data_IF_564871424978
#
_entry.id   IF_564871424978
#
_cell.length_a   1.000
_cell.length_b   1.000
_cell.length_c   1.000
_cell.angle_alpha   90.00
_cell.angle_beta   90.00
_cell.angle_gamma   90.00
#
_symmetry.space_group_name_H-M   'P 1'
#
loop_
_entity.id
_entity.type
_entity.pdbx_description
1 polymer ?
2 branched ?
3 branched ?
4 non-polymer ?
5 non-polymer ?
6 water ?
#
# COMPACT_ATOMS: atom_id res chain seq x y z
N UNK A 1 -25.31 6.13 2.21
CA UNK A 1 -26.48 6.50 1.37
C UNK A 1 -26.58 5.47 0.25
N UNK A 2 -25.96 5.78 -0.89
CA UNK A 2 -25.95 4.86 -2.02
C UNK A 2 -24.51 4.41 -2.18
N UNK A 3 -24.34 3.27 -2.82
CA UNK A 3 -23.01 2.75 -3.07
C UNK A 3 -22.27 3.72 -4.00
N UNK A 4 -20.99 3.96 -3.73
CA UNK A 4 -20.22 4.82 -4.59
C UNK A 4 -19.88 4.15 -5.92
N UNK A 5 -19.92 4.93 -6.99
CA UNK A 5 -19.58 4.43 -8.32
C UNK A 5 -18.39 5.25 -8.82
N UNK A 6 -17.41 4.55 -9.37
CA UNK A 6 -16.19 5.17 -9.91
C UNK A 6 -16.53 5.82 -11.24
N UNK A 7 -17.23 6.95 -11.17
CA UNK A 7 -17.65 7.63 -12.38
C UNK A 7 -16.66 8.63 -12.92
N UNK A 8 -15.73 9.11 -12.09
CA UNK A 8 -14.75 10.10 -12.54
C UNK A 8 -13.41 9.54 -12.99
N UNK A 9 -12.69 10.35 -13.77
CA UNK A 9 -11.36 10.00 -14.20
C UNK A 9 -10.42 10.74 -13.26
N UNK A 10 -9.12 10.49 -13.33
CA UNK A 10 -8.14 11.17 -12.46
C UNK A 10 -7.92 12.63 -12.84
N UNK A 11 -7.61 13.46 -11.85
CA UNK A 11 -7.29 14.84 -12.12
C UNK A 11 -5.88 14.84 -12.75
N UNK A 12 -5.54 15.89 -13.48
CA UNK A 12 -4.22 15.98 -14.08
C UNK A 12 -3.21 16.23 -12.96
N UNK A 13 -2.19 15.39 -12.89
CA UNK A 13 -1.18 15.49 -11.85
C UNK A 13 0.00 16.28 -12.38
N UNK A 14 0.12 17.54 -11.93
CA UNK A 14 1.24 18.41 -12.35
C UNK A 14 2.29 18.53 -11.25
N UNK A 15 1.93 18.10 -10.04
CA UNK A 15 2.82 18.07 -8.88
C UNK A 15 2.06 17.41 -7.73
N UNK A 16 2.71 17.32 -6.56
CA UNK A 16 2.13 16.71 -5.37
C UNK A 16 2.20 17.70 -4.23
N UNK A 17 1.09 17.87 -3.51
CA UNK A 17 1.08 18.77 -2.35
C UNK A 17 1.00 17.92 -1.08
N UNK A 18 1.45 18.47 0.06
CA UNK A 18 1.42 17.75 1.34
C UNK A 18 -0.05 17.57 1.77
N UNK A 19 -0.36 16.33 2.18
CA UNK A 19 -1.72 15.97 2.59
C UNK A 19 -1.78 15.68 4.09
N UNK A 20 -0.95 14.75 4.55
CA UNK A 20 -0.94 14.44 5.97
C UNK A 20 0.42 13.94 6.40
N UNK A 21 0.75 14.12 7.67
CA UNK A 21 2.03 13.67 8.23
C UNK A 21 1.79 13.57 9.71
N UNK A 22 2.08 12.42 10.30
CA UNK A 22 1.85 12.30 11.74
C UNK A 22 3.03 12.46 12.69
N UNK A 23 4.27 12.46 12.20
CA UNK A 23 5.44 12.61 13.07
C UNK A 23 5.35 11.66 14.28
N UNK A 24 4.86 10.44 14.04
CA UNK A 24 4.64 9.46 15.11
C UNK A 24 5.87 9.11 15.99
N UNK A 25 7.00 8.86 15.35
CA UNK A 25 8.23 8.49 16.06
C UNK A 25 8.76 9.64 16.92
N UNK A 26 8.74 10.87 16.39
CA UNK A 26 9.20 12.06 17.13
C UNK A 26 8.34 12.19 18.38
N UNK A 27 7.03 12.26 18.17
CA UNK A 27 6.07 12.43 19.26
C UNK A 27 6.11 11.29 20.29
N UNK A 28 6.17 10.06 19.78
CA UNK A 28 6.17 8.87 20.60
C UNK A 28 7.37 8.67 21.48
N UNK A 29 8.40 9.48 21.27
CA UNK A 29 9.60 9.41 22.11
C UNK A 29 9.18 9.76 23.57
N UNK A 30 8.11 10.54 23.71
CA UNK A 30 7.63 10.96 25.00
C UNK A 30 6.09 11.03 25.12
N UNK A 31 5.42 10.01 24.59
CA UNK A 31 3.98 9.94 24.70
C UNK A 31 3.59 8.52 24.30
N UNK A 32 2.36 8.12 24.62
CA UNK A 32 1.87 6.76 24.40
C UNK A 32 1.45 6.38 22.99
N UNK A 33 2.46 6.32 22.12
CA UNK A 33 2.28 5.98 20.72
C UNK A 33 2.55 4.49 20.49
N UNK A 34 1.61 3.83 19.83
CA UNK A 34 1.74 2.42 19.51
C UNK A 34 2.80 2.20 18.42
N UNK A 35 3.51 1.08 18.54
CA UNK A 35 4.49 0.70 17.54
C UNK A 35 3.64 0.15 16.38
N UNK A 36 4.01 0.51 15.17
CA UNK A 36 3.27 0.03 14.01
C UNK A 36 4.24 -0.25 12.86
N UNK A 37 3.61 -0.64 11.75
CA UNK A 37 4.22 -0.83 10.43
C UNK A 37 3.08 -1.17 9.46
N UNK A 38 3.38 -1.20 8.18
CA UNK A 38 2.39 -1.47 7.15
C UNK A 38 1.20 -0.50 7.21
N UNK A 39 1.48 0.81 7.19
CA UNK A 39 0.41 1.82 7.30
C UNK A 39 -0.24 2.10 5.94
N UNK A 40 -1.32 2.84 5.95
CA UNK A 40 -1.99 3.27 4.73
C UNK A 40 -3.00 4.34 5.09
N UNK A 41 -3.77 4.82 4.11
CA UNK A 41 -4.76 5.85 4.37
C UNK A 41 -6.05 5.40 3.65
N UNK A 42 -7.19 5.72 4.24
CA UNK A 42 -8.45 5.33 3.61
C UNK A 42 -9.56 6.27 4.07
N UNK A 43 -10.41 6.64 3.11
CA UNK A 43 -11.50 7.57 3.37
C UNK A 43 -12.88 6.96 3.44
N UNK A 44 -13.68 7.57 4.30
CA UNK A 44 -15.09 7.30 4.49
C UNK A 44 -15.73 8.54 3.80
N UNK A 45 -17.06 8.53 3.58
CA UNK A 45 -17.68 9.70 2.95
C UNK A 45 -17.53 11.01 3.72
N UNK A 46 -17.34 10.91 5.03
CA UNK A 46 -17.24 12.11 5.87
C UNK A 46 -15.91 12.33 6.59
N UNK A 47 -14.94 11.45 6.39
CA UNK A 47 -13.66 11.56 7.08
C UNK A 47 -12.59 10.69 6.42
N UNK A 48 -11.33 11.12 6.46
CA UNK A 48 -10.20 10.32 5.95
C UNK A 48 -9.33 10.04 7.16
N UNK A 49 -8.87 8.80 7.27
CA UNK A 49 -8.06 8.35 8.40
C UNK A 49 -6.80 7.55 8.05
N UNK A 50 -5.86 7.55 9.01
CA UNK A 50 -4.62 6.78 8.89
C UNK A 50 -4.95 5.39 9.43
N UNK A 51 -4.30 4.38 8.86
CA UNK A 51 -4.48 2.97 9.22
C UNK A 51 -3.09 2.34 9.31
N UNK A 52 -2.96 1.27 10.11
CA UNK A 52 -1.71 0.52 10.22
C UNK A 52 -1.88 -0.72 11.06
N UNK A 53 -0.88 -1.58 11.02
CA UNK A 53 -0.86 -2.79 11.81
C UNK A 53 -0.07 -2.49 13.09
N UNK A 54 -0.77 -2.38 14.22
CA UNK A 54 -0.15 -2.17 15.52
C UNK A 54 0.64 -3.42 15.88
N UNK A 55 1.60 -3.23 16.79
CA UNK A 55 2.38 -4.32 17.32
C UNK A 55 1.95 -4.64 18.77
N UNK A 56 0.90 -3.97 19.25
CA UNK A 56 0.40 -4.22 20.59
C UNK A 56 1.34 -3.81 21.72
N UNK A 57 1.99 -2.66 21.54
CA UNK A 57 2.90 -2.11 22.54
C UNK A 57 3.24 -0.68 22.13
N UNK A 58 3.62 0.16 23.09
CA UNK A 58 4.06 1.52 22.78
C UNK A 58 5.55 1.44 22.37
N UNK A 59 6.07 2.49 21.75
CA UNK A 59 7.47 2.50 21.30
C UNK A 59 8.42 2.53 22.49
N UNK A 60 8.10 3.34 23.49
CA UNK A 60 8.91 3.42 24.69
C UNK A 60 8.73 2.23 25.61
N UNK A 61 7.66 1.48 25.43
CA UNK A 61 7.41 0.32 26.26
C UNK A 61 8.44 -0.77 26.07
N UNK A 62 8.69 -1.54 27.13
CA UNK A 62 9.65 -2.65 27.05
C UNK A 62 9.27 -3.74 26.01
N UNK A 63 7.96 -3.90 25.72
CA UNK A 63 7.54 -4.89 24.74
C UNK A 63 7.83 -4.47 23.31
N UNK A 64 8.43 -3.28 23.12
CA UNK A 64 8.77 -2.82 21.76
C UNK A 64 9.98 -3.67 21.25
N UNK A 65 10.68 -4.29 22.19
CA UNK A 65 11.79 -5.12 21.85
C UNK A 65 11.30 -6.31 21.04
N UNK A 66 11.76 -6.42 19.80
CA UNK A 66 11.37 -7.55 18.98
C UNK A 66 10.33 -7.28 17.91
N UNK A 67 9.85 -6.04 17.86
CA UNK A 67 8.85 -5.62 16.89
C UNK A 67 9.31 -5.63 15.44
N UNK A 68 10.55 -6.08 15.19
CA UNK A 68 10.97 -6.21 13.80
C UNK A 68 10.14 -7.37 13.16
N UNK A 69 9.69 -8.33 13.98
CA UNK A 69 8.90 -9.45 13.49
C UNK A 69 7.54 -9.02 12.91
N UNK A 70 7.20 -9.61 11.77
CA UNK A 70 5.96 -9.28 11.08
C UNK A 70 4.65 -9.86 11.56
N UNK A 71 4.68 -11.05 12.14
CA UNK A 71 3.44 -11.69 12.51
C UNK A 71 3.45 -12.19 13.93
N UNK A 72 2.43 -11.81 14.69
CA UNK A 72 2.30 -12.25 16.08
C UNK A 72 0.85 -12.12 16.43
N UNK A 73 0.50 -12.64 17.60
CA UNK A 73 -0.88 -12.58 18.07
C UNK A 73 -1.21 -11.21 18.66
N UNK A 74 -0.23 -10.34 18.74
CA UNK A 74 -0.42 -9.02 19.34
C UNK A 74 -0.66 -7.88 18.37
N UNK A 75 -0.77 -8.22 17.09
CA UNK A 75 -1.01 -7.22 16.07
C UNK A 75 -2.50 -7.05 15.76
N UNK A 76 -2.84 -5.88 15.23
CA UNK A 76 -4.23 -5.58 14.88
C UNK A 76 -4.28 -4.42 13.91
N UNK A 77 -5.30 -4.38 13.07
CA UNK A 77 -5.46 -3.26 12.15
C UNK A 77 -6.11 -2.16 13.00
N UNK A 78 -5.47 -1.00 13.03
CA UNK A 78 -6.02 0.13 13.74
C UNK A 78 -6.15 1.33 12.81
N UNK A 79 -7.07 2.24 13.12
CA UNK A 79 -7.20 3.47 12.36
C UNK A 79 -7.26 4.60 13.38
N UNK A 80 -6.89 5.80 12.95
CA UNK A 80 -6.89 6.95 13.83
C UNK A 80 -6.98 8.24 12.99
N UNK A 81 -7.31 9.39 13.64
CA UNK A 81 -7.59 10.62 12.87
C UNK A 81 -6.39 11.05 12.04
N UNK A 82 -6.70 11.54 10.84
CA UNK A 82 -5.68 12.01 9.89
C UNK A 82 -4.62 12.92 10.53
N UNK A 83 -3.36 12.53 10.34
CA UNK A 83 -2.22 13.28 10.81
C UNK A 83 -1.92 13.26 12.31
N UNK A 84 -2.78 12.62 13.09
CA UNK A 84 -2.53 12.42 14.52
C UNK A 84 -1.60 11.19 14.52
N UNK A 85 -0.85 10.94 15.62
CA UNK A 85 -0.13 9.67 15.67
C UNK A 85 -1.02 8.54 16.21
N UNK A 86 -0.67 7.28 15.92
CA UNK A 86 -1.42 6.14 16.47
C UNK A 86 -1.13 5.96 17.97
N UNK A 87 -1.96 6.54 18.81
CA UNK A 87 -1.78 6.44 20.26
C UNK A 87 -2.68 5.36 20.85
N UNK A 88 -2.35 4.96 22.06
CA UNK A 88 -3.13 3.97 22.75
C UNK A 88 -4.56 4.48 22.94
N UNK A 89 -4.68 5.78 23.18
CA UNK A 89 -5.96 6.39 23.47
C UNK A 89 -6.85 6.84 22.28
N UNK A 90 -6.30 7.00 21.09
CA UNK A 90 -7.12 7.45 19.95
C UNK A 90 -7.17 6.42 18.81
N UNK A 91 -6.54 5.26 18.99
CA UNK A 91 -6.53 4.26 17.96
C UNK A 91 -7.73 3.32 18.07
N UNK A 92 -8.44 3.18 16.95
CA UNK A 92 -9.62 2.33 16.89
C UNK A 92 -9.23 1.02 16.22
N UNK A 93 -9.49 -0.10 16.89
CA UNK A 93 -9.15 -1.40 16.31
C UNK A 93 -10.25 -1.85 15.34
N UNK A 94 -9.88 -2.10 14.10
CA UNK A 94 -10.79 -2.55 13.07
C UNK A 94 -10.97 -4.10 13.09
N UNK A 95 -9.89 -4.81 13.37
CA UNK A 95 -9.85 -6.27 13.47
C UNK A 95 -8.44 -6.72 13.91
N UNK A 96 -8.36 -7.98 14.30
CA UNK A 96 -7.14 -8.58 14.81
C UNK A 96 -6.39 -9.38 13.72
N UNK A 97 -5.09 -9.15 13.61
CA UNK A 97 -4.33 -9.85 12.58
C UNK A 97 -3.05 -9.15 12.16
N UNK A 98 -2.32 -9.80 11.25
CA UNK A 98 -1.03 -9.30 10.77
C UNK A 98 -0.92 -8.98 9.29
N UNK A 99 -2.07 -8.92 8.63
CA UNK A 99 -2.14 -8.56 7.21
C UNK A 99 -3.57 -8.06 7.02
N UNK A 100 -3.71 -6.96 6.27
CA UNK A 100 -5.03 -6.38 6.11
C UNK A 100 -5.27 -5.52 4.89
N UNK A 101 -6.53 -5.14 4.75
CA UNK A 101 -7.02 -4.20 3.75
C UNK A 101 -8.33 -3.66 4.33
N UNK A 102 -8.81 -2.56 3.76
CA UNK A 102 -10.02 -1.90 4.21
C UNK A 102 -10.48 -0.88 3.17
N UNK A 103 -11.79 -0.78 3.01
CA UNK A 103 -12.34 0.22 2.09
C UNK A 103 -13.81 0.46 2.37
N UNK A 104 -14.25 1.70 2.13
CA UNK A 104 -15.64 2.12 2.31
C UNK A 104 -16.36 1.99 0.95
N UNK A 105 -17.54 1.40 0.93
CA UNK A 105 -18.25 1.25 -0.34
C UNK A 105 -19.25 2.38 -0.61
N UNK A 106 -19.29 3.35 0.30
CA UNK A 106 -20.21 4.47 0.14
C UNK A 106 -21.31 4.39 1.18
N UNK A 107 -21.62 3.19 1.63
CA UNK A 107 -22.65 2.97 2.65
C UNK A 107 -21.96 2.69 3.98
N UNK A 108 -21.02 1.74 3.97
CA UNK A 108 -20.27 1.42 5.18
C UNK A 108 -18.91 0.82 4.78
N UNK A 109 -18.09 0.54 5.78
CA UNK A 109 -16.73 0.02 5.54
C UNK A 109 -16.53 -1.47 5.73
N UNK A 110 -15.69 -2.03 4.87
CA UNK A 110 -15.31 -3.43 4.93
C UNK A 110 -13.84 -3.42 5.36
N UNK A 111 -13.51 -4.20 6.39
CA UNK A 111 -12.12 -4.35 6.84
C UNK A 111 -11.81 -5.84 6.86
N UNK A 112 -10.60 -6.20 6.44
CA UNK A 112 -10.19 -7.60 6.40
C UNK A 112 -8.88 -7.79 7.16
N UNK A 113 -8.86 -8.76 8.06
CA UNK A 113 -7.63 -9.06 8.81
C UNK A 113 -7.40 -10.56 8.75
N UNK A 114 -6.15 -10.92 8.50
CA UNK A 114 -5.71 -12.30 8.40
C UNK A 114 -4.85 -12.55 9.64
N UNK A 115 -5.10 -13.67 10.31
CA UNK A 115 -4.30 -14.05 11.47
C UNK A 115 -4.07 -15.55 11.40
N UNK A 116 -3.20 -16.05 12.26
CA UNK A 116 -2.92 -17.47 12.29
C UNK A 116 -1.42 -17.72 12.24
N UNK A 117 -1.04 -18.98 12.49
CA UNK A 117 0.32 -19.42 12.19
C UNK A 117 0.51 -19.47 10.67
N UNK A 118 1.76 -19.55 10.25
CA UNK A 118 2.07 -19.57 8.83
C UNK A 118 1.35 -20.62 8.02
N UNK A 119 1.19 -21.82 8.59
CA UNK A 119 0.54 -22.90 7.87
C UNK A 119 -0.95 -23.05 8.13
N UNK A 120 -1.56 -22.12 8.84
CA UNK A 120 -2.98 -22.27 9.16
C UNK A 120 -3.69 -20.93 9.38
N UNK A 121 -3.37 -19.94 8.55
CA UNK A 121 -3.97 -18.61 8.65
C UNK A 121 -5.37 -18.56 8.09
N UNK A 122 -6.10 -17.50 8.43
CA UNK A 122 -7.46 -17.32 7.95
C UNK A 122 -7.80 -15.84 7.92
N UNK A 123 -8.59 -15.45 6.94
CA UNK A 123 -9.02 -14.08 6.81
C UNK A 123 -10.43 -13.93 7.37
N UNK A 124 -10.69 -12.84 8.08
CA UNK A 124 -12.05 -12.57 8.49
C UNK A 124 -12.44 -11.19 7.98
N UNK A 125 -13.53 -11.22 7.20
CA UNK A 125 -14.07 -10.04 6.55
C UNK A 125 -15.17 -9.44 7.39
N UNK A 126 -14.92 -8.21 7.83
CA UNK A 126 -15.80 -7.39 8.66
C UNK A 126 -16.53 -6.39 7.78
N UNK A 127 -17.81 -6.18 8.05
CA UNK A 127 -18.59 -5.20 7.30
C UNK A 127 -19.50 -4.48 8.30
N UNK A 128 -19.48 -3.16 8.26
CA UNK A 128 -20.27 -2.38 9.21
C UNK A 128 -19.86 -2.71 10.65
N UNK A 129 -18.56 -2.91 10.83
CA UNK A 129 -17.90 -3.24 12.10
C UNK A 129 -18.30 -4.56 12.76
N UNK A 130 -18.76 -5.51 11.96
CA UNK A 130 -19.18 -6.85 12.42
C UNK A 130 -18.53 -7.90 11.52
N UNK A 131 -18.13 -9.05 12.11
CA UNK A 131 -17.58 -10.14 11.29
C UNK A 131 -18.68 -10.79 10.47
N UNK A 132 -18.44 -10.92 9.17
CA UNK A 132 -19.45 -11.51 8.29
C UNK A 132 -19.01 -12.81 7.57
N UNK A 133 -17.79 -12.80 7.04
CA UNK A 133 -17.28 -13.96 6.29
C UNK A 133 -15.86 -14.34 6.73
N UNK A 134 -15.52 -15.61 6.61
CA UNK A 134 -14.19 -16.10 6.94
C UNK A 134 -13.70 -16.98 5.80
N UNK A 135 -12.40 -16.89 5.49
CA UNK A 135 -11.79 -17.66 4.40
C UNK A 135 -10.53 -18.32 4.94
N UNK A 136 -10.49 -19.66 4.88
CA UNK A 136 -9.34 -20.38 5.38
C UNK A 136 -8.20 -20.39 4.35
N UNK A 137 -6.97 -20.48 4.84
CA UNK A 137 -5.79 -20.55 3.97
C UNK A 137 -6.02 -21.67 2.92
N UNK A 138 -5.67 -21.38 1.65
CA UNK A 138 -5.80 -22.39 0.59
C UNK A 138 -4.47 -23.04 0.18
N UNK A 139 -3.36 -22.46 0.56
CA UNK A 139 -2.07 -23.00 0.20
C UNK A 139 -1.19 -23.24 1.43
N UNK A 140 -1.74 -22.96 2.61
CA UNK A 140 -1.05 -23.19 3.87
C UNK A 140 0.34 -22.57 3.98
N UNK A 141 0.47 -21.36 3.47
CA UNK A 141 1.75 -20.68 3.50
C UNK A 141 1.56 -19.15 3.49
N UNK A 142 1.33 -18.61 4.68
CA UNK A 142 1.16 -17.18 4.88
C UNK A 142 0.11 -16.48 3.99
N UNK A 143 -1.15 -16.84 4.20
CA UNK A 143 -2.26 -16.18 3.50
C UNK A 143 -2.00 -14.68 3.78
N UNK A 144 -2.02 -13.84 2.75
CA UNK A 144 -1.71 -12.43 2.92
C UNK A 144 -2.44 -11.54 1.91
N UNK A 145 -2.57 -10.25 2.21
CA UNK A 145 -3.30 -9.38 1.34
C UNK A 145 -2.60 -8.04 1.06
N UNK A 146 -3.36 -7.04 0.66
CA UNK A 146 -2.85 -5.76 0.20
C UNK A 146 -1.94 -4.86 1.04
N UNK A 147 -2.33 -4.65 2.28
CA UNK A 147 -1.64 -3.76 3.20
C UNK A 147 -1.92 -2.30 2.82
N UNK A 148 -2.94 -2.09 2.00
CA UNK A 148 -3.38 -0.73 1.66
C UNK A 148 -4.86 -0.85 1.29
N UNK A 149 -5.55 0.27 1.10
CA UNK A 149 -6.97 0.18 0.81
C UNK A 149 -7.43 -0.55 -0.44
N UNK A 150 -8.60 -1.16 -0.33
CA UNK A 150 -9.24 -1.80 -1.48
C UNK A 150 -10.11 -0.68 -2.09
N UNK A 151 -10.85 -0.99 -3.15
CA UNK A 151 -11.70 0.02 -3.81
C UNK A 151 -13.02 -0.66 -4.18
N UNK A 152 -14.11 0.08 -4.10
CA UNK A 152 -15.43 -0.45 -4.41
C UNK A 152 -16.10 0.29 -5.56
N UNK A 153 -17.01 -0.41 -6.23
CA UNK A 153 -17.81 0.16 -7.33
C UNK A 153 -19.18 -0.51 -7.24
N UNK A 154 -20.21 0.30 -7.02
CA UNK A 154 -21.59 -0.18 -6.88
C UNK A 154 -21.72 -1.31 -5.84
N UNK A 155 -20.99 -1.18 -4.74
CA UNK A 155 -21.06 -2.19 -3.69
C UNK A 155 -20.11 -3.33 -3.87
N UNK A 156 -19.49 -3.47 -5.04
CA UNK A 156 -18.51 -4.58 -5.26
C UNK A 156 -17.08 -4.10 -4.95
N UNK A 157 -16.45 -4.75 -3.99
CA UNK A 157 -15.09 -4.38 -3.54
C UNK A 157 -14.11 -5.52 -3.76
N UNK A 158 -13.36 -5.49 -4.89
CA UNK A 158 -12.38 -6.54 -5.16
C UNK A 158 -11.15 -6.44 -4.23
N UNK A 159 -10.60 -7.60 -3.85
CA UNK A 159 -9.43 -7.65 -2.99
C UNK A 159 -8.50 -8.73 -3.52
N UNK A 160 -7.19 -8.45 -3.55
CA UNK A 160 -6.21 -9.41 -4.03
C UNK A 160 -5.53 -10.05 -2.84
N UNK A 161 -5.50 -11.38 -2.82
CA UNK A 161 -4.87 -12.17 -1.76
C UNK A 161 -3.83 -13.08 -2.43
N UNK A 162 -2.85 -13.52 -1.66
CA UNK A 162 -1.84 -14.45 -2.11
C UNK A 162 -1.60 -15.44 -0.98
N UNK A 163 -1.44 -16.71 -1.33
CA UNK A 163 -1.14 -17.75 -0.36
C UNK A 163 -0.15 -18.69 -1.08
N UNK A 164 0.91 -19.05 -0.36
CA UNK A 164 1.95 -19.91 -0.91
C UNK A 164 3.31 -19.24 -0.89
N UNK A 165 4.24 -19.80 -1.63
CA UNK A 165 5.61 -19.31 -1.68
C UNK A 165 5.82 -17.83 -2.04
N UNK A 166 6.87 -17.26 -1.45
CA UNK A 166 7.27 -15.88 -1.69
C UNK A 166 8.44 -15.88 -2.69
N UNK A 167 8.95 -17.06 -2.98
CA UNK A 167 10.12 -17.19 -3.86
C UNK A 167 9.94 -18.22 -4.96
N UNK A 168 8.69 -18.39 -5.38
CA UNK A 168 8.34 -19.32 -6.43
C UNK A 168 6.89 -19.02 -6.74
N UNK A 169 6.26 -19.69 -7.71
CA UNK A 169 4.83 -19.47 -7.99
C UNK A 169 3.95 -19.74 -6.76
N UNK A 170 2.95 -18.88 -6.58
CA UNK A 170 2.04 -18.97 -5.47
C UNK A 170 0.59 -18.93 -5.98
N UNK A 171 -0.38 -19.01 -5.08
CA UNK A 171 -1.77 -18.97 -5.49
C UNK A 171 -2.45 -17.66 -5.11
N UNK A 172 -2.51 -16.76 -6.08
CA UNK A 172 -3.10 -15.46 -5.90
C UNK A 172 -4.55 -15.55 -6.36
N UNK A 173 -5.44 -14.95 -5.58
CA UNK A 173 -6.86 -14.92 -5.86
C UNK A 173 -7.42 -13.50 -5.77
N UNK A 174 -8.40 -13.21 -6.62
CA UNK A 174 -9.07 -11.93 -6.61
C UNK A 174 -10.49 -12.26 -6.12
N UNK A 175 -10.87 -11.70 -4.96
CA UNK A 175 -12.19 -11.89 -4.39
C UNK A 175 -13.04 -10.65 -4.64
N UNK A 176 -14.28 -10.86 -5.04
CA UNK A 176 -15.23 -9.78 -5.26
C UNK A 176 -16.22 -9.88 -4.12
N UNK A 177 -16.12 -8.93 -3.18
CA UNK A 177 -17.01 -8.89 -2.01
C UNK A 177 -18.12 -7.85 -2.18
N UNK A 178 -19.23 -8.10 -1.52
CA UNK A 178 -20.34 -7.15 -1.50
C UNK A 178 -21.03 -7.35 -0.15
N UNK A 179 -20.98 -6.32 0.67
CA UNK A 179 -21.53 -6.32 2.02
C UNK A 179 -20.85 -7.41 2.83
N UNK A 180 -19.53 -7.57 2.63
CA UNK A 180 -18.76 -8.57 3.36
C UNK A 180 -18.94 -10.00 2.87
N UNK A 181 -19.82 -10.22 1.90
CA UNK A 181 -20.06 -11.56 1.38
C UNK A 181 -19.31 -11.79 0.07
N UNK A 182 -18.94 -13.04 -0.19
CA UNK A 182 -18.22 -13.37 -1.40
C UNK A 182 -19.17 -13.57 -2.58
N UNK A 183 -19.06 -12.71 -3.58
CA UNK A 183 -19.89 -12.88 -4.76
C UNK A 183 -19.19 -13.86 -5.71
N UNK A 184 -17.86 -13.80 -5.72
CA UNK A 184 -17.06 -14.61 -6.64
C UNK A 184 -15.57 -14.43 -6.34
N UNK A 185 -14.77 -15.41 -6.75
CA UNK A 185 -13.32 -15.30 -6.66
C UNK A 185 -12.76 -15.95 -7.93
N UNK A 186 -11.60 -15.48 -8.38
CA UNK A 186 -10.92 -16.02 -9.54
C UNK A 186 -9.47 -16.23 -9.13
N UNK A 187 -8.81 -17.24 -9.72
CA UNK A 187 -7.35 -17.26 -9.73
C UNK A 187 -6.75 -16.18 -10.63
N UNK A 188 -5.57 -15.72 -10.22
CA UNK A 188 -4.85 -14.74 -11.01
C UNK A 188 -4.62 -15.27 -12.43
N UNK A 189 -4.76 -14.40 -13.41
CA UNK A 189 -4.50 -14.77 -14.80
C UNK A 189 -3.63 -13.66 -15.34
N UNK A 190 -3.28 -13.75 -16.62
CA UNK A 190 -2.44 -12.74 -17.24
C UNK A 190 -0.99 -13.15 -17.18
N UNK A 191 -0.08 -12.19 -17.40
CA UNK A 191 1.34 -12.46 -17.43
C UNK A 191 2.16 -12.16 -16.16
N UNK A 192 1.51 -11.61 -15.13
CA UNK A 192 2.21 -11.32 -13.89
C UNK A 192 2.60 -12.69 -13.33
N UNK A 193 3.86 -12.88 -12.97
CA UNK A 193 4.33 -14.18 -12.48
C UNK A 193 4.24 -14.40 -10.97
N UNK A 194 4.13 -13.32 -10.24
CA UNK A 194 4.02 -13.40 -8.78
C UNK A 194 3.41 -12.09 -8.30
N UNK A 195 2.47 -12.18 -7.37
CA UNK A 195 1.78 -11.02 -6.85
C UNK A 195 1.77 -10.94 -5.33
N UNK A 196 2.04 -9.74 -4.81
CA UNK A 196 2.00 -9.48 -3.38
C UNK A 196 1.72 -8.01 -3.11
N UNK A 197 1.03 -7.74 -2.01
CA UNK A 197 0.77 -6.38 -1.57
C UNK A 197 0.30 -5.34 -2.60
N UNK A 198 -0.81 -5.62 -3.27
CA UNK A 198 -1.33 -4.69 -4.27
C UNK A 198 -1.81 -3.34 -3.76
N UNK A 199 -1.42 -2.28 -4.47
CA UNK A 199 -1.84 -0.91 -4.17
C UNK A 199 -2.83 -0.55 -5.27
N UNK A 200 -4.08 -0.26 -4.89
CA UNK A 200 -5.10 -0.02 -5.90
C UNK A 200 -5.81 1.32 -5.84
N UNK A 201 -6.41 1.70 -6.97
CA UNK A 201 -7.20 2.92 -7.05
C UNK A 201 -8.24 2.66 -8.15
N UNK A 202 -9.30 3.44 -8.18
CA UNK A 202 -10.32 3.27 -9.18
C UNK A 202 -10.68 4.56 -9.92
N UNK A 203 -11.01 4.40 -11.20
CA UNK A 203 -11.42 5.54 -12.01
C UNK A 203 -12.14 5.01 -13.21
N UNK A 204 -13.20 5.71 -13.61
CA UNK A 204 -14.01 5.33 -14.76
C UNK A 204 -14.36 3.83 -14.82
N UNK A 205 -14.92 3.33 -13.72
CA UNK A 205 -15.36 1.94 -13.57
C UNK A 205 -14.31 0.86 -13.77
N UNK A 206 -13.06 1.21 -13.53
CA UNK A 206 -11.96 0.26 -13.62
C UNK A 206 -11.06 0.43 -12.38
N UNK A 207 -10.56 -0.69 -11.86
CA UNK A 207 -9.69 -0.65 -10.69
C UNK A 207 -8.30 -1.11 -11.09
N UNK A 208 -7.30 -0.25 -10.87
CA UNK A 208 -5.90 -0.56 -11.20
C UNK A 208 -5.11 -0.82 -9.92
N UNK A 209 -4.40 -1.94 -9.92
CA UNK A 209 -3.55 -2.36 -8.81
C UNK A 209 -2.11 -2.53 -9.25
N UNK A 210 -1.20 -1.84 -8.57
CA UNK A 210 0.24 -1.96 -8.86
C UNK A 210 0.71 -2.78 -7.67
N UNK A 211 1.25 -3.97 -7.95
CA UNK A 211 1.66 -4.83 -6.88
C UNK A 211 3.16 -5.06 -6.84
N UNK A 212 3.56 -6.17 -6.24
CA UNK A 212 4.97 -6.51 -6.13
C UNK A 212 5.24 -7.99 -6.44
N UNK A 213 6.21 -8.20 -7.31
CA UNK A 213 6.64 -9.53 -7.66
C UNK A 213 7.84 -9.79 -6.76
N UNK A 214 7.62 -10.48 -5.66
CA UNK A 214 8.70 -10.72 -4.74
C UNK A 214 9.75 -11.71 -5.31
N UNK A 215 9.25 -12.63 -6.11
CA UNK A 215 10.08 -13.69 -6.68
C UNK A 215 11.17 -13.26 -7.65
N UNK A 216 10.76 -12.68 -8.77
CA UNK A 216 11.71 -12.31 -9.81
C UNK A 216 11.78 -10.89 -10.32
N UNK A 217 10.65 -10.20 -10.40
CA UNK A 217 10.62 -8.87 -10.98
C UNK A 217 10.96 -7.63 -10.21
N UNK A 218 11.75 -6.77 -10.86
CA UNK A 218 12.14 -5.47 -10.31
C UNK A 218 11.25 -4.40 -10.95
N UNK A 219 10.56 -4.80 -12.03
CA UNK A 219 9.52 -3.95 -12.63
C UNK A 219 8.30 -4.42 -11.81
N UNK A 220 7.24 -3.62 -11.74
CA UNK A 220 6.05 -4.02 -10.96
C UNK A 220 4.94 -4.65 -11.80
N UNK A 221 4.36 -5.75 -11.30
CA UNK A 221 3.14 -6.32 -11.88
C UNK A 221 1.93 -5.42 -11.66
N UNK A 222 1.01 -5.47 -12.60
CA UNK A 222 -0.18 -4.65 -12.54
C UNK A 222 -1.38 -5.51 -12.84
N UNK A 223 -2.41 -5.37 -12.02
CA UNK A 223 -3.68 -6.06 -12.18
C UNK A 223 -4.77 -5.00 -12.40
N UNK A 224 -5.47 -5.11 -13.52
CA UNK A 224 -6.58 -4.21 -13.84
C UNK A 224 -7.86 -5.02 -13.72
N UNK A 225 -8.73 -4.54 -12.84
CA UNK A 225 -9.97 -5.21 -12.53
C UNK A 225 -11.23 -4.52 -13.02
N UNK A 226 -12.11 -5.31 -13.61
CA UNK A 226 -13.42 -4.80 -14.04
C UNK A 226 -14.38 -5.26 -12.92
N UNK A 227 -14.82 -4.32 -12.06
CA UNK A 227 -15.68 -4.74 -10.94
C UNK A 227 -17.13 -5.06 -11.32
N UNK A 228 -17.52 -4.75 -12.56
CA UNK A 228 -18.88 -5.06 -13.01
C UNK A 228 -18.91 -6.46 -13.60
N UNK A 229 -18.01 -6.74 -14.54
CA UNK A 229 -17.89 -8.04 -15.15
C UNK A 229 -17.23 -8.99 -14.16
N UNK A 230 -16.54 -8.42 -13.16
CA UNK A 230 -15.83 -9.22 -12.16
C UNK A 230 -14.79 -10.10 -12.85
N UNK A 231 -13.98 -9.45 -13.69
CA UNK A 231 -12.90 -10.10 -14.43
C UNK A 231 -11.66 -9.19 -14.30
N UNK A 232 -10.49 -9.69 -14.69
CA UNK A 232 -9.27 -8.90 -14.60
C UNK A 232 -8.23 -9.39 -15.60
N UNK A 233 -7.15 -8.62 -15.70
CA UNK A 233 -6.01 -8.95 -16.54
C UNK A 233 -4.80 -8.60 -15.69
N UNK A 234 -3.64 -9.07 -16.12
CA UNK A 234 -2.40 -8.75 -15.44
C UNK A 234 -1.23 -8.68 -16.43
N UNK A 235 -0.26 -7.80 -16.14
CA UNK A 235 0.95 -7.63 -16.93
C UNK A 235 1.94 -6.94 -15.99
N UNK A 236 3.02 -6.41 -16.56
CA UNK A 236 4.02 -5.65 -15.80
C UNK A 236 4.07 -4.25 -16.41
N UNK A 237 4.54 -3.28 -15.63
CA UNK A 237 4.73 -1.93 -16.15
C UNK A 237 5.89 -2.11 -17.17
N UNK A 238 5.64 -1.76 -18.42
CA UNK A 238 6.61 -1.88 -19.53
C UNK A 238 7.87 -1.02 -19.35
N UNK A 239 7.70 0.15 -18.76
CA UNK A 239 8.79 1.10 -18.56
C UNK A 239 10.11 0.56 -18.02
N UNK A 240 11.24 1.03 -18.60
CA UNK A 240 12.59 0.80 -18.05
C UNK A 240 12.89 1.52 -16.73
N UNK A 241 11.99 2.43 -16.31
CA UNK A 241 12.17 3.13 -15.02
C UNK A 241 11.65 2.11 -13.99
N UNK A 242 12.56 1.28 -13.45
CA UNK A 242 12.19 0.21 -12.52
C UNK A 242 11.80 0.75 -11.15
N UNK A 243 10.71 0.21 -10.60
CA UNK A 243 10.20 0.74 -9.35
C UNK A 243 10.12 -0.14 -8.10
N UNK A 244 10.67 -1.35 -8.17
CA UNK A 244 10.71 -2.15 -6.95
C UNK A 244 12.02 -1.76 -6.21
N UNK A 245 12.27 -2.40 -5.08
CA UNK A 245 13.49 -2.20 -4.27
C UNK A 245 13.70 -3.47 -3.43
N UNK A 246 14.93 -4.02 -3.39
CA UNK A 246 16.06 -3.62 -4.25
C UNK A 246 15.79 -3.86 -5.73
N UNK A 247 16.67 -3.35 -6.59
CA UNK A 247 16.48 -3.49 -8.02
C UNK A 247 17.82 -3.22 -8.71
N UNK A 248 17.99 -3.70 -9.97
CA UNK A 248 19.16 -3.30 -10.76
C UNK A 248 18.98 -1.88 -11.22
N UNK A 249 20.00 -1.34 -11.88
CA UNK A 249 19.95 0.01 -12.43
C UNK A 249 18.96 0.00 -13.57
N UNK A 250 18.42 1.17 -13.90
CA UNK A 250 17.44 1.28 -14.99
C UNK A 250 18.10 0.97 -16.34
N UNK A 251 17.51 0.06 -17.14
CA UNK A 251 17.94 -0.17 -18.53
C UNK A 251 17.34 0.87 -19.47
N UNK A 252 17.46 0.66 -20.77
CA UNK A 252 16.90 1.60 -21.74
C UNK A 252 15.59 1.02 -22.25
N UNK A 253 15.37 -0.27 -22.00
CA UNK A 253 14.13 -0.89 -22.43
C UNK A 253 13.66 -1.88 -21.33
N UNK A 254 12.38 -1.80 -20.98
CA UNK A 254 11.82 -2.67 -19.95
C UNK A 254 11.12 -3.90 -20.49
N UNK A 255 10.36 -4.58 -19.64
CA UNK A 255 9.61 -5.77 -20.04
C UNK A 255 8.11 -5.61 -19.69
N UNK A 256 7.26 -5.90 -20.68
CA UNK A 256 5.82 -5.78 -20.52
C UNK A 256 5.11 -7.00 -19.95
N UNK A 257 5.65 -8.18 -20.21
CA UNK A 257 5.02 -9.43 -19.78
C UNK A 257 5.87 -10.45 -19.04
N UNK A 258 7.02 -10.03 -18.54
CA UNK A 258 7.90 -10.92 -17.80
C UNK A 258 8.51 -10.04 -16.76
N UNK A 259 8.95 -10.63 -15.66
CA UNK A 259 9.71 -9.87 -14.64
C UNK A 259 11.05 -9.42 -15.18
N UNK A 260 11.44 -8.20 -14.84
CA UNK A 260 12.73 -7.74 -15.27
C UNK A 260 13.70 -8.28 -14.25
N UNK A 261 14.75 -9.01 -14.71
CA UNK A 261 15.58 -9.80 -13.78
C UNK A 261 16.69 -8.97 -13.16
N UNK A 262 17.44 -9.59 -12.25
CA UNK A 262 18.53 -8.89 -11.60
C UNK A 262 18.47 -8.97 -10.10
N UNK A 263 17.28 -9.16 -9.56
CA UNK A 263 17.12 -9.24 -8.11
C UNK A 263 16.02 -10.25 -7.84
N UNK A 264 16.32 -11.24 -6.99
CA UNK A 264 15.36 -12.28 -6.66
C UNK A 264 14.94 -12.24 -5.20
N UNK A 265 13.76 -12.78 -4.98
CA UNK A 265 13.21 -12.95 -3.65
C UNK A 265 13.32 -11.79 -2.69
N UNK A 266 12.82 -10.65 -3.09
CA UNK A 266 12.82 -9.47 -2.25
C UNK A 266 12.02 -8.40 -2.98
N UNK A 267 11.72 -7.32 -2.28
CA UNK A 267 10.96 -6.26 -2.88
C UNK A 267 10.34 -5.39 -1.80
N UNK A 268 9.47 -4.49 -2.19
CA UNK A 268 8.79 -3.61 -1.25
C UNK A 268 7.44 -3.23 -1.85
N UNK A 269 6.42 -3.09 -1.01
CA UNK A 269 5.11 -2.68 -1.48
C UNK A 269 5.28 -1.28 -2.09
N UNK A 270 4.66 -1.04 -3.25
CA UNK A 270 4.75 0.24 -3.93
C UNK A 270 3.49 0.51 -4.73
N UNK A 271 3.47 1.57 -5.56
CA UNK A 271 2.28 1.92 -6.31
C UNK A 271 2.59 2.78 -7.52
N UNK A 272 1.55 3.07 -8.30
CA UNK A 272 1.69 3.93 -9.46
C UNK A 272 0.29 4.37 -9.90
N UNK A 273 0.24 5.45 -10.69
CA UNK A 273 -1.01 5.92 -11.28
C UNK A 273 -0.71 5.82 -12.77
N UNK A 274 -1.43 4.91 -13.43
CA UNK A 274 -1.23 4.64 -14.86
C UNK A 274 -2.40 5.22 -15.60
N UNK A 275 -2.16 6.36 -16.22
CA UNK A 275 -3.22 7.07 -16.91
C UNK A 275 -2.68 7.80 -18.16
N UNK A 276 -2.16 7.03 -19.12
CA UNK A 276 -1.63 7.59 -20.35
C UNK A 276 -0.50 8.56 -20.08
N UNK A 277 -0.59 9.74 -20.64
CA UNK A 277 0.45 10.73 -20.41
C UNK A 277 0.44 11.21 -18.93
N UNK A 278 -0.71 11.10 -18.28
CA UNK A 278 -0.87 11.50 -16.87
C UNK A 278 -0.43 10.32 -15.97
N UNK A 279 0.72 9.72 -16.29
CA UNK A 279 1.26 8.60 -15.52
C UNK A 279 2.40 8.98 -14.58
N UNK A 280 2.27 8.61 -13.30
CA UNK A 280 3.30 8.91 -12.30
C UNK A 280 3.69 7.67 -11.52
N UNK A 281 5.00 7.44 -11.40
CA UNK A 281 5.53 6.26 -10.70
C UNK A 281 6.24 6.65 -9.42
N UNK A 282 5.98 5.91 -8.33
CA UNK A 282 6.69 6.19 -7.10
C UNK A 282 7.78 5.14 -6.95
N UNK A 283 8.86 5.50 -6.28
CA UNK A 283 9.94 4.55 -6.02
C UNK A 283 10.97 5.10 -5.05
N UNK A 284 11.69 4.18 -4.41
CA UNK A 284 12.77 4.55 -3.50
C UNK A 284 13.87 5.10 -4.42
N UNK A 285 14.67 6.03 -3.90
CA UNK A 285 15.77 6.60 -4.68
C UNK A 285 16.88 5.54 -4.78
N UNK A 286 17.24 4.96 -3.64
CA UNK A 286 18.27 3.93 -3.63
C UNK A 286 17.81 2.68 -4.39
N UNK A 287 18.74 2.02 -5.09
CA UNK A 287 18.40 0.77 -5.79
C UNK A 287 18.70 -0.39 -4.85
N UNK A 288 19.39 -0.11 -3.75
CA UNK A 288 19.78 -1.14 -2.78
C UNK A 288 18.94 -1.24 -1.51
N UNK A 289 18.46 -0.12 -0.98
CA UNK A 289 17.65 -0.16 0.24
C UNK A 289 16.45 0.78 0.25
N UNK A 290 15.64 0.66 1.30
CA UNK A 290 14.42 1.45 1.46
C UNK A 290 14.83 2.80 1.98
N UNK A 291 15.39 3.53 1.06
CA UNK A 291 15.96 4.83 1.31
C UNK A 291 15.47 5.80 0.26
N UNK A 292 15.04 6.95 0.71
CA UNK A 292 14.54 7.99 -0.16
C UNK A 292 13.23 7.60 -0.84
N UNK A 293 12.63 8.59 -1.50
CA UNK A 293 11.39 8.36 -2.22
C UNK A 293 11.17 9.49 -3.19
N UNK A 294 10.79 9.13 -4.40
CA UNK A 294 10.52 10.09 -5.45
C UNK A 294 9.36 9.66 -6.33
N UNK A 295 8.70 10.65 -6.93
CA UNK A 295 7.61 10.48 -7.88
C UNK A 295 8.18 10.92 -9.24
N UNK A 296 7.96 10.11 -10.27
CA UNK A 296 8.44 10.36 -11.63
C UNK A 296 7.27 10.27 -12.63
N UNK A 297 7.12 11.29 -13.45
CA UNK A 297 6.09 11.31 -14.46
C UNK A 297 6.73 10.57 -15.62
N UNK A 298 6.14 9.42 -15.96
CA UNK A 298 6.65 8.57 -17.03
C UNK A 298 5.46 8.29 -17.95
N UNK A 299 5.29 9.14 -18.98
CA UNK A 299 4.12 9.03 -19.86
C UNK A 299 4.04 7.63 -20.47
N UNK A 300 2.87 7.02 -20.35
CA UNK A 300 2.59 5.71 -20.90
C UNK A 300 3.48 4.58 -20.36
N UNK A 301 3.94 4.71 -19.12
CA UNK A 301 4.81 3.71 -18.49
C UNK A 301 4.30 2.26 -18.60
N UNK A 302 2.98 2.09 -18.43
CA UNK A 302 2.39 0.76 -18.48
C UNK A 302 2.56 0.04 -19.81
N UNK A 303 2.45 0.78 -20.90
CA UNK A 303 2.49 0.19 -22.22
C UNK A 303 3.69 0.49 -23.11
N UNK A 304 4.52 1.44 -22.71
CA UNK A 304 5.69 1.86 -23.49
C UNK A 304 6.99 1.35 -22.86
N UNK A 305 7.60 0.33 -23.48
CA UNK A 305 8.82 -0.27 -22.93
C UNK A 305 10.11 0.55 -23.03
N UNK A 306 9.97 1.79 -23.49
CA UNK A 306 11.12 2.67 -23.59
C UNK A 306 10.82 4.01 -22.89
N UNK A 307 9.67 4.09 -22.21
CA UNK A 307 9.28 5.32 -21.52
C UNK A 307 10.24 5.74 -20.41
N UNK A 308 10.56 7.03 -20.38
CA UNK A 308 11.48 7.59 -19.41
C UNK A 308 10.87 8.88 -18.84
N UNK A 309 11.42 9.42 -17.74
CA UNK A 309 10.75 10.50 -17.01
C UNK A 309 10.73 11.85 -17.74
N UNK A 310 9.66 12.60 -17.57
CA UNK A 310 9.55 13.92 -18.20
C UNK A 310 9.46 15.00 -17.11
N UNK A 311 9.24 14.56 -15.89
CA UNK A 311 9.10 15.44 -14.74
C UNK A 311 9.27 14.60 -13.50
N UNK A 312 9.48 15.23 -12.35
CA UNK A 312 9.62 14.47 -11.13
C UNK A 312 9.48 15.29 -9.87
N UNK A 313 9.34 14.62 -8.73
CA UNK A 313 9.26 15.34 -7.46
C UNK A 313 9.87 14.47 -6.39
N UNK A 314 10.84 14.99 -5.65
CA UNK A 314 11.44 14.22 -4.57
C UNK A 314 10.50 14.35 -3.37
N UNK A 315 10.26 13.21 -2.73
CA UNK A 315 9.36 13.16 -1.55
C UNK A 315 10.17 13.02 -0.26
N UNK A 316 11.17 12.13 -0.30
CA UNK A 316 12.03 11.88 0.85
C UNK A 316 13.45 11.77 0.30
N UNK A 317 14.40 12.46 0.93
CA UNK A 317 15.81 12.44 0.52
C UNK A 317 16.39 11.04 0.68
N UNK A 318 17.35 10.71 -0.18
CA UNK A 318 18.00 9.40 -0.13
C UNK A 318 18.76 9.20 1.16
N UNK A 319 18.92 10.26 1.93
CA UNK A 319 19.60 10.15 3.21
C UNK A 319 18.61 9.92 4.33
N UNK A 320 17.38 9.64 3.95
CA UNK A 320 16.32 9.33 4.91
C UNK A 320 15.63 8.02 4.57
N UNK A 321 15.19 7.32 5.60
CA UNK A 321 14.53 6.03 5.45
C UNK A 321 13.09 6.16 4.97
N UNK A 322 12.73 5.28 4.04
CA UNK A 322 11.38 5.23 3.51
C UNK A 322 10.82 3.85 3.88
N UNK A 323 10.08 3.23 2.98
CA UNK A 323 9.49 1.93 3.24
C UNK A 323 8.36 1.68 2.25
N UNK A 324 7.29 1.06 2.72
CA UNK A 324 6.13 0.78 1.88
C UNK A 324 5.48 2.09 1.39
N UNK A 325 4.76 2.00 0.29
CA UNK A 325 4.04 3.14 -0.24
C UNK A 325 2.81 2.57 -0.95
N UNK A 326 1.72 3.32 -0.91
CA UNK A 326 0.51 2.85 -1.55
C UNK A 326 -0.42 3.98 -1.94
N UNK A 327 -1.44 3.61 -2.70
CA UNK A 327 -2.41 4.56 -3.21
C UNK A 327 -3.76 4.57 -2.45
N UNK A 328 -4.42 5.71 -2.52
CA UNK A 328 -5.76 5.91 -1.97
C UNK A 328 -6.24 7.23 -2.58
N UNK A 329 -7.54 7.42 -2.59
CA UNK A 329 -8.13 8.67 -3.04
C UNK A 329 -9.40 8.90 -2.25
N UNK A 330 -9.76 10.17 -2.15
CA UNK A 330 -10.99 10.52 -1.46
C UNK A 330 -12.07 10.49 -2.58
N UNK A 331 -12.75 9.35 -2.69
CA UNK A 331 -13.82 9.18 -3.67
C UNK A 331 -15.06 10.01 -3.37
N UNK A 332 -15.07 10.71 -2.24
CA UNK A 332 -16.22 11.51 -1.85
C UNK A 332 -15.97 13.01 -1.85
N UNK A 333 -14.87 13.43 -2.48
CA UNK A 333 -14.51 14.85 -2.58
C UNK A 333 -15.39 15.56 -3.63
N UNK A 334 -15.42 16.88 -3.60
CA UNK A 334 -16.17 17.63 -4.59
C UNK A 334 -15.36 17.69 -5.89
N UNK A 335 -15.95 18.21 -6.95
CA UNK A 335 -15.19 18.33 -8.18
C UNK A 335 -15.55 17.30 -9.23
N UNK A 336 -14.89 17.42 -10.37
CA UNK A 336 -15.15 16.57 -11.50
C UNK A 336 -14.19 15.42 -11.72
N UNK A 337 -13.15 15.33 -10.90
CA UNK A 337 -12.16 14.27 -11.08
C UNK A 337 -11.67 13.77 -9.73
N UNK A 338 -11.10 12.57 -9.71
CA UNK A 338 -10.53 12.00 -8.49
C UNK A 338 -9.08 12.45 -8.36
N UNK A 339 -8.73 12.99 -7.21
CA UNK A 339 -7.38 13.47 -6.96
C UNK A 339 -6.51 12.32 -6.42
N UNK A 340 -5.54 11.91 -7.21
CA UNK A 340 -4.63 10.83 -6.85
C UNK A 340 -3.88 11.17 -5.57
N UNK A 341 -3.80 10.21 -4.63
CA UNK A 341 -3.03 10.41 -3.39
C UNK A 341 -2.19 9.18 -3.12
N UNK A 342 -1.22 9.31 -2.22
CA UNK A 342 -0.37 8.19 -1.83
C UNK A 342 0.26 8.46 -0.48
N UNK A 343 0.75 7.41 0.15
CA UNK A 343 1.46 7.58 1.42
C UNK A 343 2.80 6.86 1.28
N UNK A 344 3.76 7.26 2.12
CA UNK A 344 5.03 6.61 2.21
C UNK A 344 5.24 6.29 3.71
N UNK A 345 5.58 5.04 3.97
CA UNK A 345 5.84 4.57 5.31
C UNK A 345 7.30 4.94 5.54
N UNK A 346 7.60 5.68 6.61
CA UNK A 346 8.97 6.09 6.94
C UNK A 346 9.41 5.18 8.10
N UNK A 347 10.07 4.07 7.76
CA UNK A 347 10.51 3.09 8.76
C UNK A 347 11.71 3.53 9.59
N UNK A 348 11.59 3.35 10.91
CA UNK A 348 12.67 3.70 11.83
C UNK A 348 12.96 2.47 12.67
N UNK A 349 14.19 2.35 13.14
CA UNK A 349 14.57 1.21 13.95
C UNK A 349 15.15 0.09 13.12
N UNK A 350 14.95 -1.13 13.58
CA UNK A 350 15.51 -2.30 12.88
C UNK A 350 14.90 -2.59 11.53
N UNK A 351 15.70 -3.12 10.59
CA UNK A 351 17.10 -3.53 10.77
C UNK A 351 18.14 -2.46 10.51
N UNK A 352 17.77 -1.38 9.86
CA UNK A 352 18.74 -0.34 9.51
C UNK A 352 19.32 0.39 10.70
N UNK A 353 18.49 0.69 11.68
CA UNK A 353 18.95 1.39 12.87
C UNK A 353 18.87 0.43 14.06
N UNK A 354 19.93 -0.38 14.21
CA UNK A 354 19.91 -1.38 15.26
C UNK A 354 20.37 -1.04 16.66
N UNK A 355 20.59 0.24 16.95
CA UNK A 355 20.97 0.62 18.30
C UNK A 355 19.72 0.53 19.19
N UNK A 356 18.53 0.56 18.58
CA UNK A 356 17.29 0.38 19.33
C UNK A 356 16.87 -1.04 18.98
N UNK A 357 16.02 -1.61 19.83
CA UNK A 357 15.51 -2.98 19.68
C UNK A 357 14.14 -3.11 19.01
N UNK A 358 13.57 -1.96 18.63
CA UNK A 358 12.27 -1.94 18.00
C UNK A 358 12.32 -1.55 16.53
N UNK A 359 11.18 -1.71 15.87
CA UNK A 359 10.98 -1.29 14.48
C UNK A 359 9.61 -0.65 14.49
N UNK A 360 9.52 0.57 13.97
CA UNK A 360 8.22 1.24 13.83
C UNK A 360 8.28 2.12 12.60
N UNK A 361 7.39 3.10 12.52
CA UNK A 361 7.39 4.00 11.39
C UNK A 361 6.49 5.21 11.66
N UNK A 362 6.58 6.20 10.76
CA UNK A 362 5.65 7.30 10.79
C UNK A 362 5.07 7.32 9.37
N UNK A 363 4.15 8.23 9.11
CA UNK A 363 3.51 8.32 7.81
C UNK A 363 3.59 9.72 7.22
N UNK A 364 3.84 9.80 5.90
CA UNK A 364 3.77 11.06 5.17
C UNK A 364 2.87 10.72 3.99
N UNK A 365 2.02 11.67 3.60
CA UNK A 365 1.14 11.42 2.47
C UNK A 365 0.92 12.70 1.69
N UNK A 366 0.77 12.54 0.38
CA UNK A 366 0.57 13.63 -0.56
C UNK A 366 -0.61 13.30 -1.49
N UNK A 367 -1.14 14.33 -2.14
CA UNK A 367 -2.20 14.21 -3.14
C UNK A 367 -1.75 15.10 -4.31
N UNK A 368 -2.32 14.88 -5.48
CA UNK A 368 -1.89 15.66 -6.63
C UNK A 368 -2.47 17.07 -6.70
N UNK A 369 -1.74 17.93 -7.41
CA UNK A 369 -2.14 19.30 -7.64
C UNK A 369 -2.08 19.54 -9.14
N UNK A 370 -3.02 20.33 -9.66
CA UNK A 370 -2.95 20.67 -11.08
C UNK A 370 -1.94 21.82 -11.25
N UNK A 371 -1.48 22.39 -10.14
CA UNK A 371 -0.46 23.44 -10.21
C UNK A 371 0.90 22.75 -10.27
N UNK A 372 1.95 23.51 -10.56
CA UNK A 372 3.32 22.97 -10.59
C UNK A 372 3.98 23.53 -9.36
N UNK A 373 3.72 22.89 -8.22
CA UNK A 373 4.21 23.33 -6.93
C UNK A 373 5.67 23.06 -6.61
N UNK A 374 6.24 23.98 -5.83
CA UNK A 374 7.60 23.81 -5.36
C UNK A 374 7.65 22.57 -4.49
N UNK A 375 8.82 21.95 -4.39
CA UNK A 375 8.93 20.74 -3.60
C UNK A 375 9.77 20.86 -2.32
N UNK A 376 9.40 20.09 -1.30
CA UNK A 376 10.14 20.00 -0.05
C UNK A 376 10.36 18.50 0.16
N UNK A 377 11.26 18.10 1.06
CA UNK A 377 11.46 16.68 1.36
C UNK A 377 10.77 16.52 2.73
N UNK A 378 10.29 15.30 3.00
CA UNK A 378 9.53 15.04 4.20
C UNK A 378 10.03 13.84 5.00
N UNK A 379 11.06 14.04 5.82
CA UNK A 379 11.57 12.88 6.57
C UNK A 379 10.78 12.58 7.85
N UNK A 380 11.04 11.42 8.42
CA UNK A 380 10.38 11.04 9.67
C UNK A 380 10.63 12.14 10.72
N UNK A 381 11.89 12.54 10.85
CA UNK A 381 12.25 13.60 11.77
C UNK A 381 12.72 13.24 13.16
N UNK A 382 12.70 11.96 13.52
CA UNK A 382 13.14 11.57 14.85
C UNK A 382 14.65 11.34 14.92
N UNK A 383 15.23 11.59 16.09
CA UNK A 383 16.65 11.34 16.35
C UNK A 383 16.73 10.06 17.16
N UNK A 384 17.25 8.99 16.54
CA UNK A 384 17.38 7.69 17.21
C UNK A 384 18.14 7.79 18.53
N UNK A 385 19.19 8.61 18.56
CA UNK A 385 20.02 8.79 19.77
C UNK A 385 19.18 9.07 21.02
N UNK A 386 18.07 9.78 20.84
CA UNK A 386 17.16 10.11 21.95
C UNK A 386 16.54 8.89 22.60
N UNK A 387 16.38 7.84 21.81
CA UNK A 387 15.78 6.61 22.27
C UNK A 387 16.76 5.68 22.99
N UNK A 388 18.04 6.06 23.00
CA UNK A 388 19.06 5.21 23.61
C UNK A 388 19.20 5.38 25.09
X LIG B 1 -4.84 -26.40 11.25
X LIG B 1 -4.10 -27.58 11.95
X LIG B 1 -5.02 -28.75 12.13
X LIG B 1 -6.25 -28.28 12.85
X LIG B 1 -6.99 -27.14 12.03
X LIG B 1 -8.24 -26.65 12.73
X LIG B 1 -1.74 -27.96 11.41
X LIG B 1 -0.74 -28.35 10.34
X LIG B 1 -3.02 -27.94 11.06
X LIG B 1 -4.33 -29.69 12.93
X LIG B 1 -7.15 -29.42 13.02
X LIG B 1 -6.08 -26.05 11.87
X LIG B 1 -8.05 -26.32 14.12
X LIG B 1 -1.35 -27.74 12.56
X LIG B 2 -7.71 -29.64 14.33
X LIG B 2 -9.05 -30.31 14.31
X LIG B 2 -9.59 -30.40 15.71
X LIG B 2 -8.50 -31.11 16.55
X LIG B 2 -7.16 -30.42 16.43
X LIG B 2 -6.03 -31.02 17.18
X LIG B 2 -10.38 -29.89 12.32
X LIG B 2 -11.43 -29.04 11.59
X LIG B 2 -10.02 -29.57 13.55
X LIG B 2 -10.85 -31.05 15.78
X LIG B 2 -8.80 -31.13 17.96
X LIG B 2 -6.77 -30.35 15.08
X LIG B 2 -5.81 -32.26 16.56
X LIG B 2 -9.87 -30.84 11.72
X LIG B 3 -8.94 -32.38 18.61
X LIG B 3 -8.95 -32.12 20.09
X LIG B 3 -9.29 -33.42 20.84
X LIG B 3 -10.57 -34.12 20.26
X LIG B 3 -10.44 -34.28 18.71
X LIG B 3 -11.68 -34.91 18.13
X LIG B 3 -9.95 -31.16 20.36
X LIG B 3 -9.54 -33.10 22.24
X LIG B 3 -10.80 -35.38 20.87
X LIG B 3 -10.20 -32.97 18.15
X LIG B 3 -11.46 -35.36 16.83
X LIG B 4 -8.96 -34.07 23.10
X LIG B 4 -9.41 -33.80 24.48
X LIG B 4 -8.84 -32.41 24.95
X LIG B 4 -7.30 -32.49 24.90
X LIG B 4 -6.95 -32.75 23.47
X LIG B 4 -5.46 -32.86 23.24
X LIG B 4 -8.87 -34.90 25.21
X LIG B 4 -9.28 -32.11 26.26
X LIG B 4 -6.74 -31.29 25.40
X LIG B 4 -7.57 -34.00 22.98
X LIG B 4 -5.36 -32.86 21.78
X LIG B 5 -9.13 -34.97 26.60
X LIG B 5 -8.25 -36.16 27.10
X LIG B 5 -8.77 -37.47 26.54
X LIG B 5 -10.23 -37.55 26.91
X LIG B 5 -11.06 -36.35 26.34
X LIG B 5 -12.57 -36.48 26.71
X LIG B 5 -8.33 -36.23 28.53
X LIG B 5 -8.04 -38.53 27.09
X LIG B 5 -10.68 -38.74 26.32
X LIG B 5 -10.52 -35.15 26.89
X LIG B 5 -12.74 -36.75 28.10
X LIG B 6 -7.22 -35.73 29.23
X LIG B 6 -7.49 -36.10 30.68
X LIG B 6 -8.68 -35.25 31.22
X LIG B 6 -8.36 -33.71 31.06
X LIG B 6 -8.08 -33.42 29.50
X LIG B 6 -7.65 -31.98 29.13
X LIG B 6 -6.30 -35.87 31.43
X LIG B 6 -8.88 -35.55 32.61
X LIG B 6 -9.35 -32.86 31.57
X LIG B 6 -7.01 -34.33 28.99
X LIG B 6 -6.42 -31.75 29.74
X LIG B 7 -10.98 -36.74 16.78
X LIG B 7 -10.62 -37.09 15.34
X LIG B 7 -11.85 -37.13 14.50
X LIG B 7 -12.90 -38.03 15.12
X LIG B 7 -13.15 -37.61 16.56
X LIG B 7 -14.08 -38.51 17.25
X LIG B 7 -9.97 -38.35 15.27
X LIG B 7 -11.50 -37.65 13.25
X LIG B 7 -14.06 -37.83 14.34
X LIG B 7 -11.97 -37.63 17.29
X LIG B 7 -13.57 -39.85 17.13
X LIG C 1 -24.36 3.71 -8.24
X LIG C 1 -25.33 4.72 -7.72
X LIG C 1 -26.57 4.06 -7.12
X LIG C 1 -27.20 3.24 -8.20
X LIG C 1 -26.23 2.30 -8.93
X LIG C 1 -26.92 1.84 -10.25
X LIG C 1 -24.76 6.78 -6.59
X LIG C 1 -24.02 7.45 -5.45
X LIG C 1 -24.67 5.47 -6.68
X LIG C 1 -27.49 4.98 -6.59
X LIG C 1 -28.19 2.38 -7.62
X LIG C 1 -24.95 2.97 -9.29
X LIG C 1 -26.14 0.75 -10.62
X LIG C 1 -25.42 7.44 -7.38
X LIG C 2 -29.54 2.76 -7.84
X LIG C 2 -30.28 1.53 -7.50
X LIG C 2 -31.73 1.82 -8.00
X LIG C 2 -32.25 2.79 -6.88
X LIG C 2 -31.30 4.11 -6.86
X LIG C 2 -31.48 4.86 -5.56
X LIG C 2 -29.48 -0.45 -9.03
X LIG C 2 -28.35 -1.42 -8.75
X LIG C 2 -29.55 0.38 -8.00
X LIG C 2 -32.37 0.55 -8.10
X LIG C 2 -33.63 3.13 -6.98
X LIG C 2 -29.90 3.76 -6.91
X LIG C 2 -30.87 4.14 -4.52
X LIG C 2 -30.15 -0.32 -10.05
X LIG D 1 15.82 -7.35 23.59
X LIG D 1 16.72 -7.02 24.68
X LIG D 1 18.03 -7.75 24.53
X LIG D 1 17.80 -9.24 24.38
X LIG D 1 16.93 -9.34 23.08
X LIG D 1 16.71 -10.70 22.54
X LIG D 1 16.56 -4.85 25.70
X LIG D 1 16.85 -3.36 25.79
X LIG D 1 17.03 -5.59 24.70
X LIG D 1 18.86 -7.49 25.64
X LIG D 1 19.07 -9.92 24.33
X LIG D 1 15.68 -8.74 23.40
X LIG D 1 15.94 -11.36 23.49
X LIG D 1 15.81 -5.33 26.56
X LIG E 1 10.92 -7.87 -6.63
X LIG F 1 3.46 9.22 31.25
#
# INVERSE_FOLDING_TARGET
RDFNNLTKGLCTINSWHIYGKDNAVRIGEDSDVLVTREPYVSCDPDECRFYALSQGTTIRGKHSNGTIHDRSQYRALISWPLSSPPTVYNSRVECIGWSSTSCHDGKTRMSICISGPNNNASAVIWYNRRPVTEINTWARNILRTQESECVCHNGVCPVVFTDGSATGPAETRIYYFKEGKILKWEPLAGTAKHIEECSCYGERAEITCTCKDNWQGSNRPVIRIDPVAMTHTSQYICSPVLTDNPRPNDPTVGKCNDPYPGNNNNGVKGFSYLDGVNTWLGRTISIASRSGYEMLKVPNALTDDKSKPTQGQTIVLNTDWSGYSGSFMDYWAEGECYRACFYVELIRGRPKEDKVWWTSNSIVSMCSSTEFLGQWDWPDGAKIEYFL
NAG C1 C2 C3 C4 C5 C6 C7 C8 N2 O3 O4 O5 O6 O7
NAG C1 C2 C3 C4 C5 C6 C7 C8 N2 O3 O4 O5 O6 O7
BMA C1 C2 C3 C4 C5 C6 O2 O3 O4 O5 O6
MAN C1 C2 C3 C4 C5 C6 O2 O3 O4 O5 O6
MAN C1 C2 C3 C4 C5 C6 O2 O3 O4 O5 O6
MAN C1 C2 C3 C4 C5 C6 O2 O3 O4 O5 O6
MAN C1 C2 C3 C4 C5 C6 O2 O3 O4 O5 O6
NAG C1 C2 C3 C4 C5 C6 C7 C8 N2 O3 O4 O5 O6 O7
NAG C1 C2 C3 C4 C5 C6 C7 C8 N2 O3 O4 O5 O6 O7
NAG C1 C2 C3 C4 C5 C6 C7 C8 N2 O3 O4 O5 O6 O7
CA CA
CA CA
#
